data_IF_978787845923
#
_entry.id   IF_978787845923
#
_cell.length_a   1.000
_cell.length_b   1.000
_cell.length_c   1.000
_cell.angle_alpha   90.00
_cell.angle_beta   90.00
_cell.angle_gamma   90.00
#
_symmetry.space_group_name_H-M   'P 1'
#
loop_
_entity.id
_entity.type
_entity.pdbx_description
1 polymer ?
#
# COMPACT_ATOMS: atom_id res chain seq x y z
N UNK A 1 55.43 41.63 0.82
CA UNK A 1 54.43 40.55 1.31
C UNK A 1 53.06 41.19 0.91
N UNK A 2 52.48 40.08 -0.01
CA UNK A 2 51.57 39.93 -0.62
C UNK A 2 50.90 39.18 0.10
N UNK A 3 49.51 39.46 1.20
CA UNK A 3 48.37 38.57 1.93
C UNK A 3 47.79 37.89 1.19
N UNK A 4 47.42 36.90 0.25
CA UNK A 4 46.37 35.89 -0.60
C UNK A 4 45.64 36.05 0.55
N UNK A 5 44.41 36.91 0.38
CA UNK A 5 43.02 35.86 1.12
C UNK A 5 42.47 35.31 0.50
N UNK A 6 42.79 33.42 0.35
CA UNK A 6 41.89 32.77 -0.18
C UNK A 6 40.38 32.92 0.85
N UNK A 7 39.35 33.42 -0.29
CA UNK A 7 38.00 33.31 0.08
C UNK A 7 37.84 31.65 -0.02
N UNK A 8 38.30 31.16 1.31
CA UNK A 8 36.84 29.63 1.13
C UNK A 8 35.11 29.94 0.86
N UNK A 9 34.96 30.31 -0.68
CA UNK A 9 34.11 29.40 -0.87
C UNK A 9 33.22 28.61 -0.55
N UNK A 10 32.82 28.25 0.67
CA UNK A 10 32.10 27.17 1.10
C UNK A 10 31.12 27.45 0.27
N UNK A 11 30.80 26.35 -1.41
CA UNK A 11 29.78 26.45 -1.37
C UNK A 11 28.64 24.90 -0.62
N UNK A 12 28.02 25.81 0.46
CA UNK A 12 26.96 25.72 0.95
C UNK A 12 25.91 25.00 0.00
N UNK A 13 26.15 24.24 -1.05
CA UNK A 13 24.82 23.42 -1.63
C UNK A 13 23.59 23.19 -0.13
N UNK A 14 23.02 24.41 -0.23
CA UNK A 14 21.61 24.27 0.18
C UNK A 14 21.09 23.68 -0.88
N UNK A 15 21.17 22.78 -0.56
CA UNK A 15 20.01 21.05 -0.88
C UNK A 15 18.53 22.00 -0.68
N UNK A 16 18.22 23.01 -1.51
CA UNK A 16 16.97 22.97 -1.21
C UNK A 16 16.63 22.04 -2.02
N UNK A 17 15.75 21.35 -1.00
CA UNK A 17 14.77 20.36 -1.08
C UNK A 17 13.53 20.46 -1.22
N UNK A 18 13.68 21.16 -2.70
CA UNK A 18 12.18 21.89 -3.35
C UNK A 18 11.06 20.57 -2.93
N UNK A 19 10.75 20.45 -2.09
CA UNK A 19 9.37 19.85 -1.48
C UNK A 19 8.32 19.53 -3.06
N UNK A 20 8.78 18.89 -3.52
CA UNK A 20 8.25 18.53 -4.79
C UNK A 20 6.47 19.01 -4.76
N UNK A 21 6.04 19.72 -5.79
CA UNK A 21 4.43 20.37 -5.08
C UNK A 21 4.15 19.50 -6.77
N UNK A 22 3.65 18.52 -6.48
CA UNK A 22 2.98 18.07 -7.82
C UNK A 22 1.60 18.49 -7.69
N UNK A 23 0.80 19.42 -8.65
CA UNK A 23 -0.54 19.76 -8.35
C UNK A 23 -1.53 18.50 -8.21
N UNK A 24 -1.27 17.56 -9.13
CA UNK A 24 -2.06 16.19 -9.28
C UNK A 24 -2.25 15.64 -7.73
N UNK A 25 -1.20 15.72 -7.19
CA UNK A 25 -1.03 14.79 -5.99
C UNK A 25 -1.94 15.76 -5.01
N UNK A 26 -1.89 16.99 -4.91
CA UNK A 26 -2.23 17.65 -3.99
C UNK A 26 -4.11 17.89 -3.73
N UNK A 27 -4.35 18.12 -5.15
CA UNK A 27 -5.95 17.87 -5.51
C UNK A 27 -6.05 16.97 -5.07
N UNK A 28 -5.54 15.35 -5.13
CA UNK A 28 -6.18 14.33 -5.08
C UNK A 28 -6.07 14.10 -3.38
N UNK A 29 -5.43 14.65 -3.04
CA UNK A 29 -5.24 14.39 -1.05
C UNK A 29 -6.39 15.33 -0.62
N UNK A 30 -6.65 16.70 -1.27
CA UNK A 30 -7.35 17.90 -0.91
C UNK A 30 -9.08 17.37 -1.34
N UNK A 31 -9.04 16.25 -2.06
CA UNK A 31 -10.22 15.68 -1.94
C UNK A 31 -10.87 15.11 -1.00
N UNK A 32 -10.06 14.18 -0.06
CA UNK A 32 -10.61 13.48 1.12
C UNK A 32 -9.10 13.31 1.64
N UNK A 33 -8.88 13.80 2.90
CA UNK A 33 -7.93 14.15 3.74
C UNK A 33 -7.34 12.47 4.63
N UNK A 34 -8.58 11.68 4.32
CA UNK A 34 -8.24 10.26 4.80
C UNK A 34 -6.67 9.44 3.33
N UNK A 35 -6.61 10.52 2.62
CA UNK A 35 -5.44 9.56 1.61
C UNK A 35 -4.54 10.26 2.37
N UNK A 36 -4.11 11.19 3.04
CA UNK A 36 -2.46 11.36 3.82
C UNK A 36 -2.13 10.35 4.21
N UNK A 37 -3.11 9.11 4.58
CA UNK A 37 -2.89 8.33 5.27
C UNK A 37 -1.80 7.10 4.58
N UNK A 38 -1.84 7.62 3.47
CA UNK A 38 -0.33 6.46 2.52
C UNK A 38 -1.08 5.49 2.66
N UNK A 39 -0.62 4.20 2.59
CA UNK A 39 -0.82 2.90 2.31
C UNK A 39 -1.73 2.12 3.52
N UNK A 40 -2.22 3.12 4.73
CA UNK A 40 -3.02 2.61 5.70
C UNK A 40 -4.74 3.38 4.91
N UNK A 41 -4.71 3.65 4.26
CA UNK A 41 -5.87 4.17 3.02
C UNK A 41 -6.70 3.02 2.86
N UNK A 42 -7.76 3.14 3.38
CA UNK A 42 -8.68 1.96 3.01
C UNK A 42 -9.15 2.09 1.65
N UNK A 43 -9.84 0.38 1.22
CA UNK A 43 -10.23 0.56 -0.42
C UNK A 43 -11.26 1.46 -0.72
N UNK A 44 -10.76 1.52 -1.70
CA UNK A 44 -11.90 2.92 -2.32
C UNK A 44 -12.86 2.11 -3.78
N UNK A 45 -14.18 1.78 -3.69
CA UNK A 45 -14.63 1.18 -4.39
C UNK A 45 -14.96 2.26 -5.82
N UNK A 46 -14.42 2.08 -6.68
CA UNK A 46 -14.89 2.90 -7.78
C UNK A 46 -16.02 1.54 -9.13
N UNK A 47 -17.44 2.25 -9.29
CA UNK A 47 -17.30 1.99 -10.70
C UNK A 47 -16.50 2.12 -12.27
N UNK A 48 -15.88 0.79 -12.69
CA UNK A 48 -15.54 0.95 -14.03
C UNK A 48 -16.06 -0.02 -15.34
N UNK A 49 -15.78 0.94 -16.42
CA UNK A 49 -15.98 0.22 -17.28
C UNK A 49 -14.69 -1.00 -18.02
N UNK A 50 -15.42 -2.23 -18.34
CA UNK A 50 -14.38 -3.01 -19.08
C UNK A 50 -14.57 -3.37 -19.89
N UNK A 51 -13.66 -3.11 -20.98
CA UNK A 51 -13.32 -3.58 -22.19
C UNK A 51 -13.77 -5.03 -22.94
N UNK A 52 -14.43 -5.09 -23.84
CA UNK A 52 -15.47 -6.21 -24.39
C UNK A 52 -13.74 -6.96 -24.62
N UNK A 53 -14.06 -8.44 -24.08
CA UNK A 53 -13.16 -9.54 -24.50
C UNK A 53 -12.99 -9.76 -26.14
N UNK A 54 -12.11 -9.71 -26.96
CA UNK A 54 -12.24 -10.01 -28.53
C UNK A 54 -13.00 -11.44 -28.72
N UNK A 55 -13.69 -11.41 -29.75
CA UNK A 55 -14.48 -12.18 -30.15
C UNK A 55 -13.83 -13.25 -30.28
N UNK A 56 -14.09 -14.32 -30.21
CA UNK A 56 -13.79 -15.97 -30.11
C UNK A 56 -12.95 -16.40 -29.19
N UNK A 57 -12.59 -15.66 -28.03
CA UNK A 57 -11.90 -16.23 -27.03
C UNK A 57 -12.60 -15.95 -25.72
N UNK A 58 -12.78 -16.97 -24.84
CA UNK A 58 -13.20 -17.33 -23.68
C UNK A 58 -12.45 -17.29 -22.09
N UNK A 59 -12.60 -16.88 -20.92
CA UNK A 59 -12.28 -16.91 -20.35
C UNK A 59 -11.74 -18.55 -19.46
N UNK A 60 -10.56 -19.12 -19.23
CA UNK A 60 -10.21 -20.36 -18.56
C UNK A 60 -9.01 -20.48 -17.69
N UNK A 61 -8.85 -19.12 -17.15
CA UNK A 61 -7.87 -19.34 -16.17
C UNK A 61 -8.05 -17.82 -15.25
N UNK A 62 -8.06 -17.24 -14.01
CA UNK A 62 -7.73 -16.52 -13.15
C UNK A 62 -6.53 -16.39 -11.80
N UNK A 63 -5.57 -15.57 -12.12
CA UNK A 63 -4.59 -15.58 -11.20
C UNK A 63 -4.47 -14.12 -9.90
N UNK A 64 -4.65 -13.84 -9.28
CA UNK A 64 -4.50 -12.62 -8.18
C UNK A 64 -3.42 -13.00 -7.22
N UNK A 65 -3.57 -11.71 -6.73
CA UNK A 65 -3.04 -11.34 -5.54
C UNK A 65 -2.95 -10.09 -4.98
N UNK A 66 -3.75 -10.14 -3.31
CA UNK A 66 -4.03 -9.37 -2.96
C UNK A 66 -3.61 -8.95 -1.73
N UNK A 67 -3.12 -8.04 -0.86
CA UNK A 67 -2.76 -7.15 -0.12
C UNK A 67 -3.91 -7.77 1.08
N UNK A 68 -3.78 -7.78 2.05
CA UNK A 68 -4.37 -7.72 3.60
C UNK A 68 -5.53 -7.03 3.64
N UNK A 69 -6.47 -6.74 3.96
CA UNK A 69 -7.62 -5.67 4.15
C UNK A 69 -7.16 -4.50 5.44
N UNK A 70 -7.89 -3.51 5.62
CA UNK A 70 -7.68 -2.59 7.20
C UNK A 70 -7.59 -3.17 8.06
N UNK A 71 -6.79 -3.22 8.90
CA UNK A 71 -6.60 -3.73 10.23
C UNK A 71 -6.25 -2.89 11.19
N UNK A 72 -6.57 -3.95 12.21
CA UNK A 72 -5.70 -3.31 13.68
C UNK A 72 -4.30 -2.98 13.44
N UNK A 73 -3.48 -2.30 14.88
CA UNK A 73 -2.20 -2.15 14.89
C UNK A 73 -1.07 -3.04 14.59
N UNK A 74 0.11 -3.45 14.63
CA UNK A 74 1.06 -4.14 14.71
C UNK A 74 1.74 -3.85 16.43
N UNK A 75 1.69 -2.59 16.46
CA UNK A 75 2.50 -2.19 18.12
C UNK A 75 1.75 -1.30 18.35
N UNK A 76 2.12 -0.72 19.68
CA UNK A 76 0.97 0.16 20.48
C UNK A 76 1.71 1.59 20.82
N UNK A 77 2.97 1.42 20.25
CA UNK A 77 3.97 2.60 20.89
C UNK A 77 3.43 4.10 20.77
N UNK A 78 2.65 4.13 19.21
CA UNK A 78 1.96 5.57 18.85
C UNK A 78 1.24 5.98 19.72
N UNK A 79 0.33 4.73 19.92
CA UNK A 79 -1.03 5.90 20.62
C UNK A 79 -0.39 5.76 21.80
N UNK A 80 0.10 4.97 22.86
CA UNK A 80 1.02 5.37 23.45
C UNK A 80 1.58 6.21 24.04
N UNK A 81 2.29 6.85 22.87
CA UNK A 81 3.38 8.20 23.21
C UNK A 81 2.74 9.32 22.79
N UNK A 82 1.35 8.97 22.37
CA UNK A 82 0.70 10.29 22.14
C UNK A 82 -0.33 10.59 23.38
N UNK A 83 -0.95 9.38 23.83
CA UNK A 83 -1.69 9.42 24.79
C UNK A 83 -0.61 9.92 25.86
N UNK A 84 0.61 9.61 26.30
CA UNK A 84 2.12 10.48 26.99
C UNK A 84 1.56 11.61 27.18
N UNK A 85 1.85 12.40 25.53
CA UNK A 85 1.63 13.98 25.90
C UNK A 85 0.56 14.61 25.69
N UNK A 86 -0.68 14.17 25.54
CA UNK A 86 -1.87 14.76 25.62
C UNK A 86 -2.09 14.99 26.83
N UNK A 87 -1.52 13.86 27.91
CA UNK A 87 -1.92 13.40 29.18
C UNK A 87 -0.97 14.65 30.12
N UNK A 88 0.10 14.94 29.64
CA UNK A 88 0.58 15.84 29.90
C UNK A 88 0.05 17.33 30.10
N UNK A 89 0.04 17.60 28.78
CA UNK A 89 -0.34 19.03 28.70
C UNK A 89 -2.01 18.87 29.36
N UNK A 90 -2.79 18.44 29.81
CA UNK A 90 -4.13 18.05 30.18
C UNK A 90 -3.75 18.50 31.84
N UNK A 91 -3.00 17.88 32.41
CA UNK A 91 -2.40 17.60 33.75
C UNK A 91 -1.85 18.99 33.96
N UNK A 92 -1.16 20.22 32.37
CA UNK A 92 -0.85 21.54 32.63
C UNK A 92 -2.15 22.37 32.54
N UNK A 93 -3.19 22.04 32.45
CA UNK A 93 -4.69 22.84 31.93
C UNK A 93 -3.94 24.00 30.41
N UNK A 94 -3.29 22.23 29.61
CA UNK A 94 -3.33 23.38 28.31
C UNK A 94 -4.10 22.62 27.19
N UNK A 95 -4.32 21.95 27.39
CA UNK A 95 -5.67 21.44 26.39
C UNK A 95 -6.83 22.10 26.07
N UNK A 96 -7.45 22.45 24.89
CA UNK A 96 -8.26 23.07 24.17
C UNK A 96 -9.39 21.70 24.32
N UNK A 97 -10.78 22.11 23.73
CA UNK A 97 -11.37 20.86 23.77
C UNK A 97 -10.96 19.68 22.58
N UNK A 98 -10.54 20.06 21.33
CA UNK A 98 -10.26 19.30 20.71
C UNK A 98 -9.12 18.16 21.06
N UNK A 99 -8.03 18.70 21.74
CA UNK A 99 -7.22 18.23 22.25
C UNK A 99 -7.47 17.09 23.77
N UNK A 100 -8.45 17.17 24.12
CA UNK A 100 -9.40 16.60 25.43
C UNK A 100 -9.92 15.63 24.90
N UNK A 101 -10.49 16.21 23.45
CA UNK A 101 -11.20 15.14 22.45
C UNK A 101 -10.93 14.17 21.86
N UNK A 102 -9.38 14.29 20.97
CA UNK A 102 -7.81 13.79 20.66
C UNK A 102 -7.77 12.68 21.73
N UNK A 103 -7.40 13.11 22.95
CA UNK A 103 -6.85 12.32 24.25
C UNK A 103 -7.85 11.28 24.68
N UNK A 104 -9.27 11.38 24.47
CA UNK A 104 -9.88 10.35 24.86
C UNK A 104 -10.23 9.37 23.56
N UNK A 105 -10.33 9.93 22.87
CA UNK A 105 -10.54 8.90 21.63
C UNK A 105 -8.88 7.93 21.15
N UNK A 106 -7.78 8.93 21.55
CA UNK A 106 -6.42 8.11 21.20
C UNK A 106 -6.64 6.91 22.31
N UNK A 107 -6.83 7.27 23.78
CA UNK A 107 -7.42 6.08 24.48
C UNK A 107 -8.33 4.75 24.13
N UNK A 108 -9.51 5.60 23.66
CA UNK A 108 -10.03 4.26 23.45
C UNK A 108 -9.83 3.33 22.54
N UNK A 109 -9.41 3.84 20.96
CA UNK A 109 -8.58 3.24 19.41
C UNK A 109 -7.25 2.30 20.50
N UNK A 110 -6.55 2.87 21.52
CA UNK A 110 -5.33 2.43 21.85
C UNK A 110 -5.94 0.75 23.08
N UNK A 111 -6.93 0.53 23.33
CA UNK A 111 -7.65 -0.54 23.80
C UNK A 111 -8.09 -1.23 23.39
N UNK A 112 -8.69 -0.37 21.84
CA UNK A 112 -9.23 -1.61 20.91
C UNK A 112 -7.93 -2.16 20.02
N UNK A 113 -7.07 -1.48 19.99
CA UNK A 113 -5.89 -2.22 19.39
C UNK A 113 -5.07 -3.43 19.83
N UNK A 114 -5.07 -2.72 21.56
CA UNK A 114 -4.32 -4.03 22.85
C UNK A 114 -5.04 -4.86 22.27
N UNK A 115 -6.16 -5.16 22.37
CA UNK A 115 -7.07 -6.57 22.20
C UNK A 115 -7.37 -6.99 20.93
N UNK A 116 -6.21 -6.44 20.03
CA UNK A 116 -6.59 -7.11 18.62
C UNK A 116 -5.23 -6.84 17.44
N UNK A 117 -4.27 -6.40 18.36
CA UNK A 117 -3.11 -6.36 17.35
C UNK A 117 -2.61 -7.63 16.30
N UNK A 118 -2.61 -6.78 15.38
CA UNK A 118 -2.27 -7.81 14.29
C UNK A 118 -3.02 -8.48 13.29
N UNK A 119 -4.62 -8.38 13.73
CA UNK A 119 -5.78 -8.69 13.64
C UNK A 119 -6.23 -7.77 12.31
N UNK A 120 -7.06 -8.47 11.13
CA UNK A 120 -8.01 -7.89 10.37
C UNK A 120 -9.05 -6.91 11.10
N UNK A 121 -9.48 -5.90 10.84
CA UNK A 121 -10.46 -5.00 11.22
C UNK A 121 -11.94 -5.37 10.20
N UNK A 122 -13.55 -5.17 11.09
CA UNK A 122 -14.00 -5.88 10.47
C UNK A 122 -14.26 -5.00 9.07
N UNK A 123 -13.65 -3.51 8.85
CA UNK A 123 -13.74 -3.24 7.39
C UNK A 123 -12.76 -3.71 6.40
N UNK A 124 -11.43 -4.61 6.96
CA UNK A 124 -11.21 -5.29 6.07
C UNK A 124 -11.31 -6.67 5.91
N UNK A 125 -12.45 -7.15 6.55
CA UNK A 125 -13.39 -8.01 6.43
C UNK A 125 -14.41 -7.62 5.10
N UNK A 126 -14.91 -6.84 5.03
CA UNK A 126 -16.07 -6.10 4.22
C UNK A 126 -15.15 -5.86 2.63
N UNK A 127 -13.95 -5.41 2.87
CA UNK A 127 -13.11 -4.64 1.72
C UNK A 127 -13.15 -6.14 0.62
N UNK A 128 -12.52 -7.09 1.46
CA UNK A 128 -12.01 -8.74 0.74
C UNK A 128 -13.28 -9.63 0.16
N UNK A 129 -14.57 -9.44 0.96
CA UNK A 129 -15.60 -9.58 0.59
C UNK A 129 -16.30 -9.22 -0.70
N UNK A 130 -16.23 -7.38 -0.60
CA UNK A 130 -16.88 -6.75 -1.77
C UNK A 130 -16.01 -6.87 -3.11
N UNK A 131 -14.40 -7.06 -2.66
CA UNK A 131 -13.59 -7.50 -4.10
C UNK A 131 -13.83 -8.38 -4.86
N UNK A 132 -14.39 -9.82 -3.88
CA UNK A 132 -14.52 -10.93 -4.57
C UNK A 132 -15.82 -10.97 -5.28
N UNK A 133 -16.96 -10.31 -4.60
CA UNK A 133 -18.37 -10.29 -5.27
C UNK A 133 -17.99 -9.41 -6.54
N UNK A 134 -17.33 -8.34 -6.69
CA UNK A 134 -16.80 -7.61 -8.01
C UNK A 134 -16.68 -8.34 -8.44
N UNK A 135 -15.05 -8.97 -8.73
CA UNK A 135 -14.48 -10.03 -9.16
C UNK A 135 -15.40 -10.86 -9.94
N UNK A 136 -16.40 -11.48 -9.09
CA UNK A 136 -17.55 -12.61 -9.45
C UNK A 136 -18.12 -12.26 -10.71
N UNK A 137 -19.28 -11.04 -10.16
CA UNK A 137 -19.79 -10.06 -11.14
C UNK A 137 -19.30 -9.32 -12.33
N UNK A 138 -17.79 -9.35 -12.65
CA UNK A 138 -17.53 -8.68 -13.90
C UNK A 138 -17.13 -10.63 -14.53
N UNK A 139 -17.26 -11.81 -13.90
CA UNK A 139 -16.57 -12.57 -14.79
C UNK A 139 -17.42 -13.44 -14.45
N UNK A 140 -18.71 -13.18 -14.30
CA UNK A 140 -20.01 -14.15 -14.25
C UNK A 140 -20.01 -15.35 -14.81
N UNK A 141 -19.60 -15.07 -16.04
CA UNK A 141 -20.19 -16.76 -17.10
C UNK A 141 -18.98 -17.77 -16.67
N UNK A 142 -18.24 -17.23 -16.05
CA UNK A 142 -16.73 -18.27 -15.41
C UNK A 142 -17.43 -18.42 -14.28
N UNK A 143 -17.18 -17.88 -13.51
CA UNK A 143 -17.52 -18.04 -11.82
C UNK A 143 -19.08 -18.96 -11.26
N UNK A 144 -19.67 -19.18 -12.62
CA UNK A 144 -20.96 -19.92 -12.60
C UNK A 144 -20.38 -21.12 -13.16
N UNK A 145 -19.32 -21.76 -13.64
CA UNK A 145 -19.34 -22.90 -13.46
C UNK A 145 -18.61 -23.96 -12.27
N UNK A 146 -18.04 -25.19 -12.64
CA UNK A 146 -17.58 -26.03 -11.16
C UNK A 146 -16.36 -25.47 -10.97
N UNK A 147 -15.80 -24.59 -10.55
CA UNK A 147 -14.21 -24.29 -10.64
C UNK A 147 -13.70 -24.97 -9.54
N UNK A 148 -12.61 -25.10 -9.68
CA UNK A 148 -11.47 -25.66 -8.72
C UNK A 148 -10.54 -24.36 -7.85
N UNK A 149 -10.53 -23.78 -7.03
CA UNK A 149 -9.69 -22.60 -6.52
C UNK A 149 -8.24 -23.05 -5.75
N UNK A 150 -7.32 -22.48 -5.52
CA UNK A 150 -6.32 -22.55 -4.54
C UNK A 150 -6.63 -21.20 -4.46
N UNK A 151 -6.34 -21.07 -2.93
CA UNK A 151 -5.91 -20.49 -2.25
C UNK A 151 -4.48 -20.52 -1.17
N UNK A 152 -3.76 -19.41 -1.08
CA UNK A 152 -2.62 -19.36 -0.34
C UNK A 152 -2.41 -17.75 0.68
N UNK A 153 -1.97 -18.54 1.48
CA UNK A 153 -1.84 -17.03 2.12
C UNK A 153 -0.29 -17.02 2.94
N UNK A 154 -0.07 -15.72 3.42
CA UNK A 154 1.25 -15.50 4.13
C UNK A 154 0.68 -16.24 5.51
N UNK A 155 1.78 -16.65 6.54
CA UNK A 155 1.29 -17.05 7.54
C UNK A 155 0.88 -16.26 8.70
N UNK A 156 1.16 -14.70 8.30
CA UNK A 156 0.07 -13.95 9.17
C UNK A 156 -1.52 -14.20 9.38
N UNK A 157 -1.91 -13.72 10.22
CA UNK A 157 -3.71 -14.02 10.48
C UNK A 157 -4.17 -13.27 9.66
N UNK A 158 -3.99 -11.48 9.29
CA UNK A 158 -4.31 -11.29 8.94
C UNK A 158 -4.88 -11.38 7.47
N UNK A 159 -3.86 -12.15 7.18
CA UNK A 159 -3.56 -12.46 5.32
C UNK A 159 -4.21 -13.30 5.19
N UNK A 160 -4.28 -14.93 6.23
CA UNK A 160 -5.14 -15.58 6.33
C UNK A 160 -6.85 -15.29 6.10
N UNK A 161 -7.37 -14.28 7.17
CA UNK A 161 -8.46 -14.08 7.68
C UNK A 161 -9.11 -13.20 6.18
N UNK A 162 -8.17 -12.52 5.71
CA UNK A 162 -8.44 -11.27 4.49
C UNK A 162 -8.44 -13.01 3.01
N UNK A 163 -8.02 -14.05 3.20
CA UNK A 163 -8.05 -14.87 2.35
C UNK A 163 -9.61 -16.07 2.18
N UNK A 164 -10.13 -15.77 3.77
CA UNK A 164 -10.84 -16.41 4.41
C UNK A 164 -12.47 -16.18 3.80
N UNK A 165 -11.95 -13.72 4.20
CA UNK A 165 -13.40 -13.48 3.66
C UNK A 165 -13.64 -12.99 2.11
N UNK A 166 -12.39 -13.45 1.41
CA UNK A 166 -12.57 -13.70 -0.10
C UNK A 166 -13.50 -14.88 -0.53
N UNK A 167 -12.78 -15.92 -0.31
CA UNK A 167 -13.32 -16.98 -0.54
C UNK A 167 -14.41 -17.20 -0.12
N UNK A 168 -14.79 -17.17 1.33
CA UNK A 168 -16.33 -17.24 1.62
C UNK A 168 -17.00 -16.16 1.17
N UNK A 169 -16.92 -15.44 0.33
CA UNK A 169 -17.87 -14.26 -0.68
C UNK A 169 -18.18 -15.25 -1.36
N UNK A 170 -17.30 -15.81 -2.30
CA UNK A 170 -16.79 -16.76 -3.47
C UNK A 170 -17.96 -17.80 -3.75
N UNK A 171 -17.74 -18.22 -2.24
CA UNK A 171 -18.59 -19.65 -2.11
C UNK A 171 -20.09 -19.70 -2.17
N UNK A 172 -19.89 -17.98 -1.26
CA UNK A 172 -21.38 -17.74 -0.71
C UNK A 172 -22.52 -17.59 -2.63
N UNK A 173 -21.70 -17.14 -3.59
CA UNK A 173 -22.19 -16.84 -4.79
C UNK A 173 -22.40 -17.76 -5.40
N UNK A 174 -21.33 -18.69 -5.57
CA UNK A 174 -21.41 -20.17 -6.01
C UNK A 174 -21.12 -21.30 -5.29
N UNK A 175 -21.82 -21.96 -4.91
CA UNK A 175 -21.41 -23.01 -3.67
C UNK A 175 -20.69 -24.80 -4.37
N UNK A 176 -20.86 -24.23 -5.81
CA UNK A 176 -20.03 -25.58 -6.26
C UNK A 176 -18.88 -24.92 -6.64
N UNK A 177 -18.34 -24.37 -6.01
CA UNK A 177 -16.73 -23.66 -6.30
C UNK A 177 -16.17 -24.94 -4.85
N UNK A 178 -15.07 -25.32 -5.45
CA UNK A 178 -14.11 -26.55 -4.56
C UNK A 178 -13.33 -25.14 -4.23
N UNK A 179 -12.49 -25.19 -3.16
CA UNK A 179 -11.63 -24.61 -2.46
C UNK A 179 -10.46 -25.48 -1.51
N UNK A 180 -9.44 -25.29 -1.98
CA UNK A 180 -8.02 -26.07 -1.77
C UNK A 180 -6.90 -24.69 -1.11
N UNK A 181 -7.54 -24.05 -0.08
CA UNK A 181 -6.77 -22.63 1.39
C UNK A 181 -5.94 -23.16 1.89
N UNK A 182 -4.58 -23.15 1.91
CA UNK A 182 -3.20 -22.77 2.64
C UNK A 182 -2.53 -21.74 3.03
N UNK A 183 -1.91 -22.24 4.28
CA UNK A 183 -0.59 -21.15 4.78
C UNK A 183 0.46 -21.43 5.20
N UNK A 184 1.82 -21.51 4.98
CA UNK A 184 2.93 -22.17 5.13
C UNK A 184 4.15 -21.27 5.11
N UNK A 185 5.08 -21.67 5.67
CA UNK A 185 5.90 -20.62 5.92
C UNK A 185 6.61 -21.09 4.40
N UNK A 186 6.66 -22.13 3.47
CA UNK A 186 7.48 -22.02 2.60
C UNK A 186 7.05 -21.44 1.45
N UNK A 187 5.87 -20.75 1.69
CA UNK A 187 5.04 -20.70 0.60
C UNK A 187 6.13 -18.42 1.06
N UNK A 188 6.61 -18.16 1.94
CA UNK A 188 6.92 -16.94 2.14
C UNK A 188 8.19 -16.42 1.00
N UNK A 189 8.84 -17.11 0.65
CA UNK A 189 9.50 -17.64 0.14
C UNK A 189 9.70 -16.56 -1.20
N UNK A 190 8.28 -16.68 -1.60
CA UNK A 190 7.93 -15.46 -3.04
C UNK A 190 6.40 -15.14 -2.77
N UNK A 191 5.53 -15.47 -1.73
CA UNK A 191 4.78 -14.57 -1.07
C UNK A 191 5.43 -13.09 -0.78
N UNK A 192 5.89 -13.52 0.07
CA UNK A 192 6.65 -12.19 1.31
C UNK A 192 7.98 -12.26 1.24
N UNK A 193 8.70 -12.66 0.20
CA UNK A 193 9.94 -12.54 0.39
C UNK A 193 10.84 -11.14 0.64
N UNK A 194 11.20 -11.19 1.37
CA UNK A 194 12.38 -10.14 1.96
C UNK A 194 13.70 -10.23 2.32
N UNK A 195 14.06 -11.53 1.72
CA UNK A 195 15.54 -11.92 2.06
C UNK A 195 16.51 -10.77 0.72
N UNK A 196 17.43 -10.60 2.02
CA UNK A 196 18.81 -9.76 1.16
C UNK A 196 18.47 -8.39 0.93
N UNK A 197 17.33 -7.89 1.38
CA UNK A 197 16.88 -6.24 1.10
C UNK A 197 17.01 -5.07 1.90
N UNK A 198 17.04 -5.63 3.81
CA UNK A 198 16.62 -4.80 4.53
C UNK A 198 17.69 -4.21 4.94
N UNK A 199 18.91 -4.44 5.59
CA UNK A 199 19.96 -3.57 5.83
C UNK A 199 20.38 -2.56 5.39
N UNK A 200 21.06 -2.74 3.65
CA UNK A 200 21.51 -1.54 2.90
C UNK A 200 20.51 -0.70 2.96
N UNK A 201 19.29 -1.36 1.73
CA UNK A 201 18.51 0.05 1.32
C UNK A 201 17.94 0.72 2.90
N UNK A 202 17.22 -0.02 4.04
CA UNK A 202 16.58 0.14 4.97
C UNK A 202 17.42 1.35 5.71
N UNK A 203 18.73 1.30 5.73
CA UNK A 203 19.64 2.48 6.50
C UNK A 203 19.93 3.43 5.76
N UNK A 204 20.00 3.19 4.41
CA UNK A 204 20.19 4.84 3.15
C UNK A 204 18.72 5.13 3.47
N UNK A 205 17.91 4.63 3.06
CA UNK A 205 16.83 5.38 2.76
C UNK A 205 15.85 6.07 3.62
N UNK A 206 16.29 4.65 5.22
CA UNK A 206 16.48 5.75 6.74
C UNK A 206 17.11 7.38 7.04
N UNK A 207 17.98 7.44 6.65
CA UNK A 207 18.76 8.76 6.51
C UNK A 207 18.12 9.66 5.58
N UNK A 208 17.85 9.69 4.62
CA UNK A 208 17.08 10.46 3.77
C UNK A 208 15.73 10.91 4.67
N UNK A 209 14.78 9.66 4.83
CA UNK A 209 13.69 10.10 5.68
C UNK A 209 13.73 10.97 7.04
N UNK A 210 14.93 10.64 7.51
CA UNK A 210 14.98 11.24 9.02
C UNK A 210 15.82 12.92 8.96
N UNK A 211 16.58 12.87 7.66
CA UNK A 211 16.55 14.17 7.68
C UNK A 211 15.94 15.24 7.10
N UNK A 212 15.00 14.24 6.06
CA UNK A 212 13.56 15.35 5.72
C UNK A 212 12.57 15.23 6.96
N UNK A 213 12.13 14.62 8.07
CA UNK A 213 11.18 14.63 9.15
C UNK A 213 12.27 16.01 9.74
N UNK A 214 13.50 16.50 10.19
CA UNK A 214 14.01 17.07 10.94
C UNK A 214 14.08 18.47 9.99
N UNK A 215 13.73 18.76 8.52
CA UNK A 215 14.19 19.81 7.64
C UNK A 215 12.67 20.29 7.42
N UNK A 216 11.55 19.56 6.72
CA UNK A 216 10.05 20.22 6.35
C UNK A 216 9.31 20.17 7.43
N UNK A 217 9.16 19.10 8.31
CA UNK A 217 7.77 19.12 9.45
C UNK A 217 7.94 20.25 10.07
N UNK A 218 7.03 21.20 10.73
CA UNK A 218 6.49 21.96 11.29
C UNK A 218 5.76 21.39 12.81
N UNK A 219 6.33 21.02 13.55
CA UNK A 219 5.48 20.21 15.08
C UNK A 219 4.50 21.40 16.17
N UNK A 220 5.08 22.33 15.87
CA UNK A 220 4.43 23.36 16.27
C UNK A 220 2.94 23.81 15.51
N UNK A 221 2.50 23.62 14.45
CA UNK A 221 1.69 23.66 13.63
C UNK A 221 0.69 22.10 14.05
N UNK A 222 1.48 21.28 13.91
CA UNK A 222 0.17 20.48 14.38
C UNK A 222 0.12 20.00 15.75
N UNK A 223 0.84 20.90 16.87
CA UNK A 223 0.31 20.85 18.23
C UNK A 223 -0.98 22.32 18.52
N UNK A 224 -0.29 22.99 17.14
CA UNK A 224 -1.63 24.18 17.54
C UNK A 224 -2.75 24.40 17.32
N UNK A 225 -3.80 23.33 16.88
CA UNK A 225 -5.21 22.80 16.82
C UNK A 225 -5.52 22.84 18.44
N UNK A 226 -4.31 21.91 19.24
CA UNK A 226 -4.74 20.99 20.68
C UNK A 226 -4.84 21.98 22.03
N UNK A 227 -4.24 23.02 21.49
CA UNK A 227 -4.18 23.72 22.60
C UNK A 227 -4.27 24.79 23.22
N UNK A 228 -4.38 25.81 24.24
CA UNK A 228 -4.93 26.94 24.58
C UNK A 228 -3.95 27.92 24.59
N UNK A 229 -2.26 27.37 25.30
CA UNK A 229 -1.61 28.13 24.71
C UNK A 229 -0.29 27.13 24.17
N UNK A 230 0.01 27.71 22.69
CA UNK A 230 1.15 27.17 22.01
C UNK A 230 2.20 27.12 22.22
N UNK A 231 3.01 28.22 23.01
CA UNK A 231 4.35 28.31 23.63
C UNK A 231 4.69 27.86 25.14
N UNK A 232 3.55 27.67 26.42
CA UNK A 232 3.71 26.84 27.01
C UNK A 232 3.72 25.08 26.84
N UNK A 233 2.43 24.81 26.31
CA UNK A 233 2.39 23.49 25.26
C UNK A 233 4.13 23.09 24.78
N UNK A 234 4.63 23.65 24.03
CA UNK A 234 5.35 23.50 23.25
C UNK A 234 7.17 23.30 24.03
N UNK A 235 6.79 24.18 25.47
CA UNK A 235 8.28 23.66 26.14
C UNK A 235 8.11 22.01 26.51
N UNK A 236 6.92 21.31 26.96
CA UNK A 236 6.56 19.83 27.23
C UNK A 236 7.13 18.96 26.54
N UNK A 237 7.50 19.40 24.89
CA UNK A 237 7.82 18.29 24.41
C UNK A 237 9.19 18.21 23.78
N UNK A 238 10.15 17.39 24.31
CA UNK A 238 11.43 17.36 24.29
C UNK A 238 11.65 16.25 22.49
N UNK A 239 10.58 16.14 22.06
CA UNK A 239 10.83 15.55 20.86
C UNK A 239 9.47 15.67 19.87
N UNK A 240 9.35 16.88 19.33
CA UNK A 240 8.18 17.57 18.91
C UNK A 240 7.80 16.72 17.46
N UNK A 241 9.15 16.63 16.81
CA UNK A 241 8.69 15.78 15.55
C UNK A 241 8.03 14.25 15.79
N UNK A 242 8.51 13.52 17.06
CA UNK A 242 8.15 12.31 17.62
C UNK A 242 6.82 12.34 17.34
N UNK A 243 6.33 13.50 18.09
CA UNK A 243 4.59 13.76 18.40
C UNK A 243 4.02 13.54 17.02
N UNK A 244 4.79 14.71 16.15
CA UNK A 244 3.73 14.87 15.14
C UNK A 244 3.61 13.34 14.40
N UNK A 245 4.85 13.07 14.27
CA UNK A 245 4.64 11.45 13.25
C UNK A 245 3.78 10.58 14.24
N UNK A 246 3.76 10.16 15.17
CA UNK A 246 2.96 9.68 16.04
C UNK A 246 1.74 9.61 16.19
N UNK A 247 1.07 11.34 15.76
CA UNK A 247 -0.05 11.67 15.93
C UNK A 247 -0.78 10.80 14.61
N UNK A 248 0.45 11.14 13.30
CA UNK A 248 -0.20 10.86 12.26
C UNK A 248 -0.16 9.42 11.85
N UNK A 249 0.07 8.23 12.57
CA UNK A 249 -0.15 6.97 12.81
C UNK A 249 -1.19 7.08 13.46
N UNK A 250 -1.53 7.58 14.61
CA UNK A 250 -2.96 7.17 15.43
C UNK A 250 -3.90 7.54 14.70
N UNK A 251 -3.54 9.07 13.95
CA UNK A 251 -4.61 9.10 12.54
C UNK A 251 -5.05 8.75 11.43
N UNK A 252 -4.30 7.98 10.90
CA UNK A 252 -4.05 6.98 9.53
C UNK A 252 -4.82 5.79 10.22
N UNK A 253 -4.32 5.18 11.50
CA UNK A 253 -4.81 4.02 11.29
C UNK A 253 -6.23 4.20 11.94
N UNK A 254 -6.93 4.88 12.60
CA UNK A 254 -8.32 5.49 12.82
C UNK A 254 -9.19 4.84 11.40
N UNK A 255 -9.06 5.52 10.61
CA UNK A 255 -9.82 5.32 9.30
C UNK A 255 -10.31 3.29 9.26
N UNK A 256 -9.17 2.98 9.44
CA UNK A 256 -9.39 1.32 9.18
C UNK A 256 -10.24 0.62 10.48
N UNK A 257 -10.58 1.37 11.82
CA UNK A 257 -11.32 0.80 12.70
C UNK A 257 -12.99 1.17 12.99
N UNK A 258 -13.49 0.14 13.08
CA UNK A 258 -14.41 0.23 13.41
C UNK A 258 -14.92 1.89 14.53
N UNK A 259 -14.72 2.92 14.19
CA UNK A 259 -14.62 4.35 14.93
C UNK A 259 -15.34 5.14 13.94
N UNK A 260 -15.82 6.23 14.85
CA UNK A 260 -16.42 7.42 13.78
C UNK A 260 -15.45 8.81 14.03
N UNK A 261 -14.02 8.29 14.83
CA UNK A 261 -13.43 9.18 14.98
C UNK A 261 -12.75 9.60 13.82
N UNK A 262 -11.83 10.92 13.28
CA UNK A 262 -11.32 11.23 12.06
C UNK A 262 -10.32 12.13 12.41
N UNK A 263 -9.25 12.20 13.58
CA UNK A 263 -8.18 12.86 13.66
C UNK A 263 -7.36 13.74 13.02
N UNK A 264 -7.44 12.82 11.60
CA UNK A 264 -6.55 13.37 10.50
C UNK A 264 -6.93 14.63 10.35
N UNK A 265 -8.07 15.27 10.37
CA UNK A 265 -8.82 16.78 10.23
C UNK A 265 -8.49 17.64 11.23
N UNK A 266 -7.96 17.30 12.46
CA UNK A 266 -6.92 18.15 14.05
C UNK A 266 -5.60 18.19 13.17
N UNK A 267 -5.06 17.72 11.87
CA UNK A 267 -4.11 18.07 11.60
C UNK A 267 -4.16 19.04 10.16
N UNK A 268 -3.42 19.82 10.66
CA UNK A 268 -3.43 21.06 9.08
C UNK A 268 -3.20 20.57 7.79
N UNK A 269 -3.53 20.75 6.86
CA UNK A 269 -3.44 19.97 5.53
C UNK A 269 -2.11 20.33 5.19
N UNK A 270 -1.44 21.52 5.29
CA UNK A 270 -0.12 21.58 4.60
C UNK A 270 0.65 20.68 5.57
N UNK A 271 0.80 20.45 6.88
CA UNK A 271 1.21 19.94 7.95
C UNK A 271 1.01 18.26 7.51
N UNK A 272 -0.38 17.70 7.23
CA UNK A 272 -0.54 16.34 7.29
C UNK A 272 0.31 16.21 5.44
N UNK A 273 0.11 16.76 4.58
CA UNK A 273 0.39 16.93 2.77
C UNK A 273 2.15 16.66 3.48
N UNK A 274 2.68 17.39 4.04
CA UNK A 274 4.26 16.72 4.69
C UNK A 274 4.80 15.27 4.90
N UNK A 275 3.59 14.92 5.75
CA UNK A 275 3.62 13.63 7.01
C UNK A 275 3.61 12.73 5.76
N UNK A 276 2.40 12.77 4.88
CA UNK A 276 2.09 12.25 3.28
C UNK A 276 3.56 11.76 2.83
N UNK A 277 3.99 12.80 2.49
CA UNK A 277 5.41 12.67 1.36
C UNK A 277 6.68 12.28 1.64
N UNK A 278 6.44 12.42 2.92
CA UNK A 278 7.67 11.42 4.05
C UNK A 278 7.53 10.29 3.84
N UNK A 279 6.02 9.57 4.35
CA UNK A 279 5.50 8.17 4.15
C UNK A 279 5.69 8.13 2.68
N UNK A 280 5.21 8.45 1.98
CA UNK A 280 4.98 8.15 0.20
C UNK A 280 6.50 7.96 0.03
N UNK A 281 7.65 8.69 0.08
CA UNK A 281 8.48 8.47 -0.46
C UNK A 281 9.42 7.42 0.33
N UNK A 282 9.15 7.27 1.88
CA UNK A 282 9.90 6.22 2.25
C UNK A 282 9.17 4.52 1.86
N UNK A 283 7.92 4.44 1.69
CA UNK A 283 7.33 3.56 0.72
C UNK A 283 7.54 3.15 -0.70
N UNK A 284 8.19 4.40 -0.94
CA UNK A 284 8.85 4.17 -2.53
C UNK A 284 10.32 3.65 -2.86
N UNK A 285 10.88 4.45 -1.98
CA UNK A 285 12.63 4.13 -1.57
C UNK A 285 12.55 3.11 -1.29
N UNK A 286 12.05 2.17 -0.21
CA UNK A 286 12.06 0.80 0.24
C UNK A 286 11.73 -0.05 -0.82
N UNK A 287 10.59 0.25 -1.42
CA UNK A 287 9.89 -0.98 -2.36
C UNK A 287 9.64 -1.12 -3.71
N UNK A 288 9.58 0.18 -4.08
CA UNK A 288 8.85 0.51 -5.72
C UNK A 288 10.68 0.52 -6.87
N UNK A 289 10.45 1.37 -7.81
CA UNK A 289 11.32 1.31 -8.65
C UNK A 289 12.11 2.68 -8.55
N UNK A 290 12.50 2.94 -7.22
CA UNK A 290 13.03 4.13 -7.61
C UNK A 290 14.68 4.44 -8.23
N UNK A 291 15.30 5.54 -8.66
CA UNK A 291 16.53 5.55 -9.23
C UNK A 291 17.27 5.22 -8.55
N UNK A 292 17.58 5.47 -7.09
CA UNK A 292 18.53 5.47 -5.99
C UNK A 292 18.74 3.86 -5.89
N UNK A 293 17.59 3.02 -5.28
CA UNK A 293 17.30 0.88 -4.79
C UNK A 293 16.45 0.41 -5.76
N UNK A 294 15.80 1.22 -6.89
CA UNK A 294 15.08 -0.10 -7.70
C UNK A 294 15.87 -0.80 -8.41
N UNK A 295 17.25 -0.94 -8.31
CA UNK A 295 18.01 -2.25 -8.86
C UNK A 295 18.07 -2.96 -8.13
N UNK A 296 18.73 -2.87 -6.78
CA UNK A 296 18.78 -3.82 -5.80
C UNK A 296 17.62 -4.34 -5.07
N UNK A 297 16.47 -3.67 -5.36
CA UNK A 297 14.96 -3.84 -4.60
C UNK A 297 14.24 -4.61 -5.51
N UNK A 298 14.09 -4.67 -6.62
CA UNK A 298 12.99 -5.11 -7.46
C UNK A 298 13.13 -6.62 -7.73
N UNK A 299 14.69 -6.68 -8.40
CA UNK A 299 15.28 -8.47 -8.93
C UNK A 299 14.34 -9.42 -7.71
N UNK A 300 14.57 -9.46 -6.51
CA UNK A 300 13.81 -9.80 -5.30
C UNK A 300 12.00 -10.44 -5.54
N UNK A 301 11.70 -9.91 -6.56
CA UNK A 301 10.00 -10.17 -6.87
C UNK A 301 10.07 -11.28 -7.94
N UNK A 302 11.08 -11.80 -8.37
CA UNK A 302 11.56 -12.26 -9.51
C UNK A 302 10.62 -14.15 -8.91
N UNK A 303 10.95 -14.31 -8.01
CA UNK A 303 10.17 -15.58 -7.10
C UNK A 303 8.72 -15.51 -7.62
N UNK A 304 8.25 -14.63 -7.51
CA UNK A 304 6.77 -14.15 -7.38
C UNK A 304 6.29 -14.30 -8.80
N UNK A 305 6.92 -13.44 -9.68
CA UNK A 305 6.95 -13.51 -11.31
C UNK A 305 6.89 -14.80 -11.55
N UNK A 306 7.78 -15.97 -11.07
CA UNK A 306 7.90 -17.16 -11.54
C UNK A 306 6.70 -17.90 -10.77
N UNK A 307 6.27 -17.95 -9.73
CA UNK A 307 4.79 -18.56 -9.50
C UNK A 307 3.91 -17.86 -9.99
N UNK A 308 3.50 -17.03 -10.32
CA UNK A 308 2.56 -16.55 -11.36
C UNK A 308 2.76 -16.83 -12.91
N UNK A 309 3.69 -17.38 -13.84
CA UNK A 309 4.30 -17.80 -14.38
C UNK A 309 3.31 -19.62 -14.76
N UNK A 310 4.17 -19.99 -13.48
CA UNK A 310 4.08 -21.34 -13.09
C UNK A 310 3.18 -22.43 -13.30
N UNK A 311 1.94 -21.72 -12.17
CA UNK A 311 1.00 -21.80 -11.98
C UNK A 311 -0.39 -21.26 -12.91
N UNK A 312 0.43 -20.19 -13.88
CA UNK A 312 -0.65 -19.62 -14.80
C UNK A 312 -0.48 -21.23 -16.15
N UNK A 313 0.82 -21.16 -16.52
CA UNK A 313 1.41 -22.53 -17.64
C UNK A 313 0.53 -23.83 -17.29
N UNK A 314 0.98 -24.41 -15.97
CA UNK A 314 0.62 -25.70 -14.83
C UNK A 314 -1.57 -25.84 -15.66
N UNK A 315 -2.21 -24.49 -15.51
CA UNK A 315 -3.52 -24.38 -15.49
C UNK A 315 -3.83 -24.43 -16.92
N UNK A 316 -3.01 -23.89 -17.74
CA UNK A 316 -3.43 -23.78 -19.05
C UNK A 316 -2.75 -24.91 -19.82
N UNK A 317 -2.24 -26.07 -19.52
CA UNK A 317 -1.76 -27.18 -19.74
C UNK A 317 -2.78 -28.37 -19.48
N UNK A 318 -3.70 -27.86 -18.84
CA UNK A 318 -4.78 -28.93 -18.14
C UNK A 318 -4.55 -29.09 -16.79
N UNK A 319 -3.76 -28.67 -16.34
CA UNK A 319 -4.11 -28.39 -14.60
C UNK A 319 -5.55 -28.70 -13.92
N UNK A 320 -5.68 -29.10 -12.38
CA UNK A 320 -6.32 -29.30 -11.75
C UNK A 320 -6.95 -27.77 -11.44
N UNK A 321 -6.56 -26.62 -11.34
CA UNK A 321 -6.69 -25.59 -10.63
C UNK A 321 -7.52 -24.51 -12.15
N UNK A 322 -8.56 -24.17 -11.85
CA UNK A 322 -8.86 -22.75 -12.76
C UNK A 322 -8.70 -21.57 -12.29
N UNK A 323 -8.27 -21.27 -11.00
CA UNK A 323 -7.76 -20.12 -10.27
C UNK A 323 -7.05 -20.22 -8.99
N UNK A 324 -5.84 -19.22 -8.79
CA UNK A 324 -4.97 -18.74 -7.98
C UNK A 324 -5.10 -17.81 -7.07
N UNK A 325 -5.05 -17.66 -5.81
CA UNK A 325 -5.56 -16.80 -5.18
C UNK A 325 -4.21 -16.29 -4.47
N UNK A 326 -3.76 -15.75 -4.06
CA UNK A 326 -2.54 -15.16 -3.17
C UNK A 326 -2.90 -14.47 -2.18
N UNK A 327 -2.65 -13.99 -0.65
CA UNK A 327 -2.73 -13.53 0.06
C UNK A 327 -1.94 -12.71 0.81
N UNK A 328 -1.23 -11.74 0.67
CA UNK A 328 -0.07 -11.41 1.45
C UNK A 328 0.21 -10.22 1.69
N UNK A 329 1.38 -9.23 1.87
CA UNK A 329 1.51 -7.69 2.01
C UNK A 329 1.41 -6.87 1.06
N UNK A 330 1.82 -5.22 1.18
CA UNK A 330 2.34 -4.47 0.26
C UNK A 330 3.25 -4.37 -0.12
N UNK A 331 4.41 -4.39 0.54
CA UNK A 331 5.85 -4.18 0.41
C UNK A 331 6.24 -5.59 -0.92
N UNK A 332 5.79 -6.69 -0.90
CA UNK A 332 6.36 -7.99 -2.09
C UNK A 332 5.22 -7.15 -3.17
N UNK A 333 3.98 -6.67 -3.42
CA UNK A 333 3.16 -6.29 -4.25
C UNK A 333 3.81 -5.16 -5.35
N UNK A 334 4.30 -4.14 -3.91
CA UNK A 334 4.69 -2.72 -4.31
C UNK A 334 6.20 -3.38 -5.79
N UNK A 335 6.78 -4.19 -5.21
CA UNK A 335 7.89 -4.69 -5.83
C UNK A 335 7.73 -5.41 -6.80
N UNK A 336 6.58 -6.11 -6.98
CA UNK A 336 6.56 -7.17 -8.04
C UNK A 336 5.67 -6.30 -9.04
N UNK A 337 4.93 -5.38 -8.68
CA UNK A 337 4.35 -4.55 -9.74
C UNK A 337 5.55 -3.49 -10.78
N UNK A 338 6.70 -2.89 -10.01
CA UNK A 338 7.41 -2.59 -10.41
C UNK A 338 7.95 -3.73 -11.40
N UNK A 339 8.45 -4.71 -10.66
CA UNK A 339 9.36 -6.29 -11.76
C UNK A 339 8.14 -6.10 -12.78
N UNK A 340 7.18 -6.07 -12.93
CA UNK A 340 6.25 -6.67 -14.38
C UNK A 340 5.96 -5.05 -15.01
N UNK A 341 6.88 -4.21 -14.26
CA UNK A 341 5.93 -2.68 -15.24
C UNK A 341 4.42 -2.61 -15.21
N UNK A 342 4.29 -2.42 -14.28
CA UNK A 342 2.74 -2.04 -14.25
C UNK A 342 2.35 -0.91 -14.25
N UNK A 343 1.67 -0.13 -14.91
CA UNK A 343 1.03 0.94 -14.68
C UNK A 343 2.19 2.12 -14.81
N UNK A 344 2.00 2.72 -13.68
CA UNK A 344 2.54 3.92 -12.71
C UNK A 344 3.83 3.31 -12.43
N UNK A 345 3.46 1.77 -11.77
CA UNK A 345 5.02 1.21 -11.36
C UNK A 345 6.04 0.62 -12.22
N UNK A 346 5.52 1.44 -13.51
CA UNK A 346 7.05 1.11 -14.70
C UNK A 346 7.71 2.23 -14.39
N UNK A 347 7.59 3.50 -13.96
CA UNK A 347 7.98 4.42 -14.18
C UNK A 347 9.31 4.64 -12.85
N UNK A 348 10.44 5.52 -13.41
CA UNK A 348 11.72 5.39 -12.18
C UNK A 348 11.47 6.86 -11.82
N UNK A 349 11.23 7.16 -10.47
CA UNK A 349 11.64 8.79 -9.93
C UNK A 349 12.49 8.67 -9.04
N UNK A 350 13.19 9.92 -8.90
CA UNK A 350 14.23 10.04 -8.16
C UNK A 350 13.67 10.16 -6.73
N UNK A 351 13.69 10.82 -5.41
CA UNK A 351 13.42 11.12 -3.70
C UNK A 351 12.70 12.59 -4.04
N UNK A 352 13.27 13.15 -5.21
CA UNK A 352 12.55 14.87 -5.68
C UNK A 352 10.88 14.70 -6.18
N UNK A 353 10.59 13.53 -7.41
CA UNK A 353 10.24 13.52 -7.77
C UNK A 353 8.87 12.28 -7.28
N UNK A 354 8.80 11.72 -6.27
CA UNK A 354 8.00 10.35 -6.19
C UNK A 354 6.88 10.86 -5.77
N UNK A 355 5.79 11.66 -5.59
CA UNK A 355 4.76 12.13 -5.47
C UNK A 355 4.06 12.31 -6.89
N UNK A 356 4.65 12.16 -8.01
CA UNK A 356 3.94 11.35 -9.48
C UNK A 356 3.48 10.18 -9.16
N UNK A 357 3.79 9.43 -7.80
CA UNK A 357 3.16 7.68 -7.59
C UNK A 357 2.61 8.44 -6.23
N UNK A 358 1.58 7.96 -5.92
CA UNK A 358 0.30 8.58 -4.61
C UNK A 358 0.04 6.77 -4.41
N UNK A 359 0.54 6.30 -3.03
CA UNK A 359 0.39 5.25 -2.10
C UNK A 359 -0.66 5.15 -2.06
N UNK A 360 -1.62 5.59 -1.29
CA UNK A 360 -3.37 6.13 -1.16
C UNK A 360 -4.19 5.36 -2.23
N UNK A 361 -3.33 5.65 -3.74
CA UNK A 361 -3.89 5.61 -4.60
C UNK A 361 -3.65 3.98 -5.27
N UNK A 362 -2.67 4.01 -5.42
CA UNK A 362 -2.16 2.81 -6.23
C UNK A 362 -1.70 1.50 -5.04
N UNK A 363 -1.72 1.80 -3.68
CA UNK A 363 -1.12 0.84 -2.84
C UNK A 363 -1.68 0.91 -1.72
N UNK A 364 -3.28 1.27 -1.65
CA UNK A 364 -4.15 1.19 0.07
C UNK A 364 -4.22 -0.11 0.41
N UNK A 365 -4.99 -0.04 1.57
CA UNK A 365 -5.54 -1.35 1.90
C UNK A 365 -6.25 -2.38 0.98
N UNK A 366 -6.16 -3.43 0.94
CA UNK A 366 -6.97 -4.49 0.63
C UNK A 366 -6.49 -4.38 -0.99
N UNK A 367 -5.31 -3.24 -1.55
CA UNK A 367 -4.73 -3.16 -3.27
C UNK A 367 -4.53 -5.37 -3.66
N UNK A 368 -5.34 -4.80 -5.13
CA UNK A 368 -5.10 -6.16 -5.78
C UNK A 368 -4.81 -6.22 -7.27
N UNK A 369 -3.74 -7.08 -7.54
CA UNK A 369 -4.12 -7.55 -8.79
C UNK A 369 -4.32 -8.50 -9.00
N UNK A 370 -5.69 -8.74 -10.71
CA UNK A 370 -6.06 -9.94 -10.98
C UNK A 370 -5.72 -9.92 -12.33
N UNK A 371 -5.07 -10.88 -12.99
CA UNK A 371 -4.80 -11.44 -14.24
C UNK A 371 -5.98 -12.73 -14.37
N UNK A 372 -6.56 -11.61 -15.74
CA UNK A 372 -7.47 -13.23 -16.50
C UNK A 372 -6.97 -13.37 -17.74
N UNK A 373 -7.01 -14.35 -17.48
CA UNK A 373 -6.62 -15.01 -19.19
C UNK A 373 -7.83 -15.82 -19.77
N UNK A 374 -7.45 -15.75 -21.02
CA UNK A 374 -8.78 -15.88 -22.56
C UNK A 374 -8.07 -16.50 -23.45
N UNK A 375 -8.79 -17.72 -23.24
CA UNK A 375 -8.20 -18.60 -24.56
C UNK A 375 -9.11 -18.43 -26.06
N UNK A 376 -8.14 -17.98 -27.10
CA UNK A 376 -8.92 -17.64 -28.33
C UNK A 376 -9.10 -19.55 -29.33
N UNK A 377 -9.88 -19.29 -29.74
CA UNK A 377 -10.28 -21.70 -30.63
C UNK A 377 -9.10 -21.57 -31.30
N UNK A 378 -7.92 -20.95 -31.63
CA UNK A 378 -6.68 -21.49 -31.98
C UNK A 378 -5.75 -22.54 -30.92
N UNK A 379 -6.03 -21.58 -29.85
CA UNK A 379 -5.52 -22.09 -28.57
C UNK A 379 -4.41 -20.93 -27.94
N UNK A 380 -4.35 -20.30 -28.74
CA UNK A 380 -3.65 -18.57 -28.39
C UNK A 380 -4.64 -17.99 -27.02
N UNK A 381 -3.48 -17.66 -26.20
CA UNK A 381 -3.95 -17.54 -24.99
C UNK A 381 -3.64 -15.79 -25.04
N UNK A 382 -4.62 -14.83 -24.69
CA UNK A 382 -4.51 -13.52 -24.46
C UNK A 382 -4.85 -12.78 -22.51
N UNK A 383 -3.86 -12.38 -22.44
CA UNK A 383 -4.38 -11.53 -20.32
C UNK A 383 -4.81 -10.75 -20.59
N UNK A 384 -5.47 -9.83 -19.72
CA UNK A 384 -6.14 -9.02 -19.11
C UNK A 384 -5.57 -8.49 -17.47
N UNK A 385 -5.28 -7.00 -17.13
CA UNK A 385 -4.51 -6.89 -15.95
C UNK A 385 -5.56 -6.04 -15.29
N UNK A 386 -6.19 -6.27 -14.41
CA UNK A 386 -6.96 -5.60 -13.14
C UNK A 386 -6.48 -4.91 -12.18
N UNK A 387 -6.06 -4.07 -11.91
CA UNK A 387 -5.67 -3.52 -10.71
C UNK A 387 -6.49 -2.55 -9.62
N UNK A 388 -6.82 -2.68 -8.72
CA UNK A 388 -8.06 -2.30 -8.14
C UNK A 388 -8.93 -2.03 -8.55
N UNK A 389 -9.97 -3.10 -9.24
CA UNK A 389 -11.12 -3.08 -9.71
C UNK A 389 -11.11 -2.58 -11.17
N UNK A 390 -9.60 -1.85 -11.62
CA UNK A 390 -9.31 -0.79 -12.95
C UNK A 390 -8.52 -1.51 -13.92
N UNK A 391 -9.30 -1.59 -15.11
CA UNK A 391 -8.57 -2.22 -16.13
C UNK A 391 -7.00 -1.49 -16.05
N UNK A 392 -6.25 -2.16 -16.61
CA UNK A 392 -4.18 -1.81 -16.33
C UNK A 392 -3.04 -1.82 -17.16
N UNK A 393 -2.68 -1.16 -17.43
CA UNK A 393 -1.37 -1.72 -18.38
C UNK A 393 -0.36 -1.84 -18.22
N UNK A 394 0.36 -2.98 -19.02
CA UNK A 394 1.95 -2.72 -19.34
C UNK A 394 2.73 -1.91 -20.14
N UNK A 395 3.13 -0.81 -19.81
CA UNK A 395 3.15 0.29 -21.04
C UNK A 395 4.32 0.08 -21.81
N UNK A 396 5.70 -0.95 -21.46
CA UNK A 396 6.58 -1.66 -22.26
C UNK A 396 5.82 -2.65 -23.34
N UNK A 397 4.61 -3.06 -23.05
CA UNK A 397 4.26 -4.31 -24.06
C UNK A 397 2.84 -3.38 -25.14
N UNK A 398 2.81 -2.06 -24.83
CA UNK A 398 1.47 -1.49 -25.71
C UNK A 398 0.85 -0.84 -24.77
N UNK A 399 -0.57 -0.64 -25.73
CA UNK A 399 -2.06 0.07 -24.70
C UNK A 399 -2.30 -0.38 -24.13
N UNK A 400 -2.23 -1.87 -24.46
CA UNK A 400 -3.29 -2.98 -23.63
C UNK A 400 -4.70 -2.55 -24.15
N UNK A 401 -6.04 -3.13 -23.63
CA UNK A 401 -5.70 -4.18 -22.30
C UNK A 401 -5.59 -5.34 -22.00
N UNK A 402 -5.50 -6.24 -23.55
CA UNK A 402 -5.11 -7.46 -23.72
C UNK A 402 -3.68 -7.49 -24.21
N UNK A 403 -3.14 -8.30 -23.90
CA UNK A 403 -1.58 -9.21 -24.64
C UNK A 403 -1.46 -10.30 -24.74
N UNK A 404 -0.62 -11.02 -25.48
CA UNK A 404 -0.29 -11.91 -25.34
C UNK A 404 0.07 -12.75 -24.99
N UNK A 405 0.19 -13.89 -23.88
CA UNK A 405 0.60 -14.53 -22.65
C UNK A 405 2.14 -14.56 -22.92
N UNK A 406 2.65 -15.64 -24.02
CA UNK A 406 3.79 -15.94 -24.18
C UNK A 406 4.55 -14.05 -24.34
N UNK A 407 4.24 -13.27 -24.95
CA UNK A 407 5.26 -11.63 -24.90
C UNK A 407 4.77 -11.12 -23.30
N UNK A 408 4.01 -11.41 -22.57
CA UNK A 408 4.32 -10.93 -21.29
C UNK A 408 5.18 -11.87 -20.56
N UNK A 409 5.23 -13.26 -20.87
CA UNK A 409 6.29 -14.10 -20.20
C UNK A 409 7.43 -13.35 -20.33
N UNK A 410 7.70 -13.82 -21.75
CA UNK A 410 9.18 -13.32 -21.92
C UNK A 410 9.56 -12.05 -21.67
N UNK A 411 8.62 -10.98 -21.83
CA UNK A 411 8.55 -9.35 -21.07
C UNK A 411 9.37 -9.80 -19.57
N UNK A 412 8.70 -10.41 -18.76
CA UNK A 412 8.92 -11.12 -17.27
C UNK A 412 9.98 -10.99 -17.30
N UNK A 413 10.59 -12.22 -17.73
CA UNK A 413 11.44 -12.88 -17.70
C UNK A 413 13.14 -12.19 -18.07
N UNK A 414 13.27 -11.37 -19.12
CA UNK A 414 13.98 -10.20 -19.46
C UNK A 414 14.46 -9.47 -18.70
N UNK A 415 13.53 -9.22 -17.46
CA UNK A 415 13.38 -7.99 -16.56
C UNK A 415 14.10 -8.48 -15.38
N UNK A 416 15.89 -7.69 -14.84
CA UNK A 416 16.54 -7.99 -14.06
C UNK A 416 17.22 -9.13 -13.76
#
# INVERSE_FOLDING_TARGET
MKRIFTVLLTLLLSLSFCFSQNPQAEAFLREDISRVACNYHGYEFKDYKYSRVPKGYEMVYLSHYGRHGSRYMTYTKGHEYVIKKLTQLQKAGLLNADGEELLRQTKEMHVMNEKNLHNLSPKGYQEHARIAERMFAREKKFFRKDLRIRGIASTADRCQSSMNSFCGALVRQNPRLTMDLDSKEEYMSYISNTSGFEETVHDKAGLIIDSLNNTILNPREAIRPLVTDLDEAYKLFNRPVRFEKYLHVVASIAEDLPVHYRPMKLIPFEEARKLWYIKNLDLYLNHCNSVEFGDIRIPYARSLAEDFITKADESLSGGCYDVDLRFGHDYPLMAFFSYIGLDRFNERYDRNHTDNWISSRDMHMATNLQIEFFRGKKGDVIVRFIHNDRETKIPALGPGPFYDWETVKAYWRDRY
#
